data_IF_136513578996
#
_entry.id   IF_136513578996
#
_cell.length_a   1.000
_cell.length_b   1.000
_cell.length_c   1.000
_cell.angle_alpha   90.00
_cell.angle_beta   90.00
_cell.angle_gamma   90.00
#
_symmetry.space_group_name_H-M   'P 1'
#
loop_
_entity.id
_entity.type
_entity.pdbx_description
1 polymer ?
#
# COMPACT_ATOMS: atom_id res chain seq x y z
N UNK A 1 -0.21 10.24 -19.12
CA UNK A 1 -1.47 11.26 -18.97
C UNK A 1 -1.73 11.54 -17.98
N UNK A 2 -1.52 13.28 -17.40
CA UNK A 2 -2.86 12.96 -16.33
C UNK A 2 -3.98 12.89 -17.07
N UNK A 3 -5.23 12.32 -16.46
CA UNK A 3 -6.45 12.20 -17.03
C UNK A 3 -7.51 12.94 -15.88
N UNK A 4 -8.51 14.21 -16.97
CA UNK A 4 -9.39 14.70 -16.13
C UNK A 4 -10.19 14.01 -15.32
N UNK A 5 -10.95 13.95 -14.21
CA UNK A 5 -12.04 13.12 -13.23
C UNK A 5 -13.02 13.88 -13.91
N UNK A 6 -14.61 13.64 -13.79
CA UNK A 6 -15.76 14.19 -13.78
C UNK A 6 -16.00 15.55 -13.01
N UNK A 7 -16.24 16.46 -13.24
CA UNK A 7 -16.28 17.94 -12.99
C UNK A 7 -14.77 18.17 -12.44
N UNK A 8 -13.93 18.06 -13.02
CA UNK A 8 -12.23 18.75 -13.52
C UNK A 8 -12.09 19.66 -15.02
N UNK A 9 -13.13 19.38 -15.61
CA UNK A 9 -13.45 19.56 -17.01
C UNK A 9 -13.09 21.52 -17.10
N UNK A 10 -12.34 21.43 -18.15
CA UNK A 10 -11.86 23.39 -17.85
C UNK A 10 -11.06 23.54 -16.96
N UNK A 11 -10.48 22.97 -15.83
CA UNK A 11 -9.43 23.60 -14.98
C UNK A 11 -8.25 23.08 -15.24
N UNK A 12 -6.88 23.69 -14.69
CA UNK A 12 -5.73 22.95 -14.15
C UNK A 12 -6.02 21.94 -13.38
N UNK A 13 -5.36 20.51 -14.08
CA UNK A 13 -5.81 18.97 -13.03
C UNK A 13 -4.82 19.16 -12.00
N UNK A 14 -5.20 19.03 -10.72
CA UNK A 14 -4.61 19.61 -9.62
C UNK A 14 -3.47 18.38 -9.03
N UNK A 15 -2.10 18.71 -8.99
CA UNK A 15 -1.22 17.70 -8.69
C UNK A 15 -1.84 16.81 -7.66
N UNK A 16 -1.37 15.68 -8.56
CA UNK A 16 -1.89 13.73 -7.69
C UNK A 16 -0.71 13.62 -7.41
N UNK A 17 -0.17 13.06 -6.34
CA UNK A 17 0.75 12.30 -6.09
C UNK A 17 0.08 10.92 -6.87
N UNK A 18 1.32 9.61 -6.92
CA UNK A 18 0.70 8.28 -7.46
C UNK A 18 0.59 7.53 -5.36
N UNK A 19 -0.40 6.74 -5.64
CA UNK A 19 -0.33 6.33 -4.18
C UNK A 19 0.57 5.50 -4.31
N UNK A 20 1.29 4.92 -5.08
CA UNK A 20 2.22 3.97 -4.92
C UNK A 20 3.41 4.93 -4.55
N UNK A 21 4.33 4.78 -3.77
CA UNK A 21 5.72 5.14 -3.65
C UNK A 21 6.54 3.95 -3.07
N UNK A 22 8.26 4.62 -3.17
CA UNK A 22 9.39 4.07 -2.77
C UNK A 22 10.40 4.39 -1.60
N UNK A 23 10.32 3.92 -0.79
CA UNK A 23 10.88 4.24 0.26
C UNK A 23 12.12 3.41 1.14
N UNK A 24 13.92 3.50 0.27
CA UNK A 24 15.12 2.38 -0.11
C UNK A 24 14.64 1.58 -0.78
N UNK A 25 14.47 0.56 -0.55
CA UNK A 25 14.00 -0.74 -1.31
C UNK A 25 12.81 -1.22 -1.03
N UNK A 26 11.77 -0.86 -0.14
CA UNK A 26 10.52 -1.28 0.04
C UNK A 26 9.38 -0.45 -0.62
N UNK A 27 8.06 -1.05 -1.22
CA UNK A 27 6.97 -0.42 -2.01
C UNK A 27 6.08 -0.15 -0.78
N UNK A 28 5.36 0.80 -0.70
CA UNK A 28 4.45 1.23 -0.12
C UNK A 28 3.27 1.78 -0.62
N UNK A 29 1.87 1.77 -0.25
CA UNK A 29 0.50 2.81 -1.01
C UNK A 29 0.39 3.62 0.17
N UNK A 30 -0.63 4.60 -0.37
CA UNK A 30 -0.89 5.31 0.75
C UNK A 30 -2.73 5.57 0.34
N UNK A 31 -3.99 5.47 1.44
CA UNK A 31 -5.23 5.90 1.55
C UNK A 31 -5.43 6.74 1.47
N UNK A 32 -6.37 8.02 1.28
CA UNK A 32 -7.04 8.89 1.80
C UNK A 32 -7.44 9.10 2.92
N UNK A 33 -6.77 10.30 4.03
CA UNK A 33 -6.97 9.87 5.20
C UNK A 33 -5.55 9.55 5.84
N UNK A 34 -4.67 10.18 5.47
CA UNK A 34 -3.60 9.93 5.35
C UNK A 34 -2.46 8.30 6.11
N UNK A 35 -2.91 7.63 5.96
CA UNK A 35 -2.79 5.94 6.18
C UNK A 35 -1.56 5.35 4.91
N UNK A 36 -0.76 4.95 5.45
CA UNK A 36 0.33 3.98 4.35
C UNK A 36 0.28 2.53 4.95
N UNK A 37 0.49 2.40 3.82
CA UNK A 37 0.60 0.36 3.63
C UNK A 37 1.50 0.15 3.40
N UNK A 38 2.09 -0.98 3.20
CA UNK A 38 3.62 -1.75 3.24
C UNK A 38 4.23 -2.01 4.51
N UNK A 39 5.91 -2.44 4.34
CA UNK A 39 6.34 -2.35 2.95
C UNK A 39 6.30 -3.72 2.71
N UNK A 40 6.31 -3.46 1.11
CA UNK A 40 5.86 -4.31 -0.32
C UNK A 40 7.49 -4.72 -0.44
N UNK A 41 7.63 -6.36 -1.01
CA UNK A 41 8.94 -6.50 -2.08
C UNK A 41 9.25 -5.40 -2.80
N UNK A 42 8.30 -5.64 -3.96
CA UNK A 42 8.08 -4.49 -4.93
C UNK A 42 6.63 -4.26 -5.25
N UNK A 43 6.62 -3.03 -6.62
CA UNK A 43 5.33 -2.60 -6.92
C UNK A 43 4.39 -3.20 -7.01
N UNK A 44 4.20 -4.18 -7.94
CA UNK A 44 2.94 -5.48 -7.92
C UNK A 44 2.48 -5.75 -6.80
N UNK A 45 3.08 -5.90 -5.58
CA UNK A 45 2.85 -6.76 -4.50
C UNK A 45 2.21 -5.33 -3.82
N UNK A 46 2.30 -4.44 -3.31
CA UNK A 46 1.41 -3.25 -3.51
C UNK A 46 0.28 -2.64 -4.12
N UNK A 47 0.01 -2.92 -5.48
CA UNK A 47 -0.76 -3.37 -6.29
C UNK A 47 -1.73 -4.12 -5.97
N UNK A 48 -1.75 -4.98 -5.70
CA UNK A 48 -2.16 -6.48 -5.31
C UNK A 48 -3.08 -6.18 -3.71
N UNK A 49 -2.01 -5.63 -2.81
CA UNK A 49 -2.12 -5.32 -1.86
C UNK A 49 -3.94 -4.35 -1.78
N UNK A 50 -3.32 -3.43 -2.45
CA UNK A 50 -4.26 -2.60 -2.40
C UNK A 50 -5.34 -2.89 -2.95
N UNK A 51 -5.76 -3.57 -4.04
CA UNK A 51 -6.94 -4.31 -4.32
C UNK A 51 -7.63 -5.39 -3.45
N UNK A 52 -6.98 -6.01 -2.91
CA UNK A 52 -7.81 -7.01 -1.69
C UNK A 52 -8.13 -5.77 -0.80
N UNK A 53 -7.49 -4.53 0.08
CA UNK A 53 -7.73 -3.19 0.72
C UNK A 53 -9.82 -2.68 0.16
N UNK A 54 -9.52 -2.64 -1.16
CA UNK A 54 -10.64 -2.34 -1.18
C UNK A 54 -12.41 -3.13 -1.59
N UNK A 55 -11.45 -4.43 -1.97
CA UNK A 55 -12.18 -5.32 -2.50
C UNK A 55 -12.05 -6.78 -1.78
N UNK A 56 -12.41 -6.85 -0.40
CA UNK A 56 -11.70 -7.94 0.27
C UNK A 56 -12.73 -8.84 0.22
N UNK A 57 -12.67 -10.18 -0.25
CA UNK A 57 -12.98 -11.45 -0.56
C UNK A 57 -14.02 -11.52 0.58
N UNK A 58 -15.47 -11.43 -0.17
CA UNK A 58 -16.87 -11.95 0.77
C UNK A 58 -16.24 -13.25 1.44
N UNK A 59 -16.09 -13.65 2.81
CA UNK A 59 -15.47 -14.65 3.35
C UNK A 59 -16.40 -15.94 2.80
N UNK A 60 -15.48 -16.47 2.31
CA UNK A 60 -15.54 -17.89 1.61
C UNK A 60 -14.13 -18.46 1.35
N UNK A 61 -13.68 -19.64 2.58
CA UNK A 61 -12.60 -20.63 2.75
C UNK A 61 -11.25 -20.27 2.66
N UNK A 62 -10.30 -20.34 3.27
CA UNK A 62 -8.72 -20.77 3.18
C UNK A 62 -7.80 -19.85 3.42
N UNK A 63 -7.40 -19.57 4.66
CA UNK A 63 -6.09 -19.41 4.78
C UNK A 63 -5.16 -17.97 4.02
N UNK A 64 -5.78 -16.78 3.57
CA UNK A 64 -5.09 -15.92 3.05
C UNK A 64 -5.00 -15.38 4.22
N UNK A 65 -3.89 -15.27 5.01
CA UNK A 65 -3.38 -14.37 6.16
C UNK A 65 -3.55 -12.78 5.40
N UNK A 66 -4.95 -11.94 5.95
CA UNK A 66 -5.06 -10.75 5.41
C UNK A 66 -3.70 -10.00 5.37
N UNK A 67 -3.70 -9.26 4.17
CA UNK A 67 -2.15 -8.46 4.12
C UNK A 67 -1.46 -7.96 5.05
N UNK A 68 -0.60 -8.51 5.81
CA UNK A 68 -0.19 -8.41 7.29
C UNK A 68 0.55 -7.00 7.25
N UNK A 69 -0.05 -5.76 7.35
CA UNK A 69 0.67 -4.59 7.01
C UNK A 69 1.46 -4.21 8.53
N UNK A 70 2.87 -4.89 8.86
CA UNK A 70 3.88 -4.37 9.43
C UNK A 70 4.38 -2.84 9.28
N UNK A 71 3.94 -1.95 10.50
CA UNK A 71 4.11 -0.85 10.21
C UNK A 71 5.72 -0.42 9.99
N UNK A 72 6.48 -1.39 9.51
CA UNK A 72 8.19 -1.96 9.53
C UNK A 72 8.13 -2.33 8.37
N UNK A 73 8.92 -2.07 7.45
CA UNK A 73 10.17 -2.97 6.42
C UNK A 73 10.08 -4.50 6.83
N UNK A 74 10.27 -4.84 5.22
CA UNK A 74 10.53 -6.32 5.67
C UNK A 74 11.13 -7.04 6.55
N UNK A 75 12.77 -5.93 6.12
CA UNK A 75 14.08 -6.25 6.96
C UNK A 75 13.57 -5.85 8.64
N UNK A 76 12.77 -4.35 8.48
CA UNK A 76 13.00 -3.62 9.84
C UNK A 76 12.10 -4.50 10.53
N UNK A 77 10.83 -5.42 10.24
CA UNK A 77 10.14 -6.28 10.86
C UNK A 77 11.13 -7.61 11.23
N UNK A 78 11.96 -8.22 10.41
CA UNK A 78 12.65 -9.40 10.49
C UNK A 78 14.17 -8.42 11.91
N UNK A 79 14.37 -7.49 11.75
CA UNK A 79 15.22 -6.88 12.62
C UNK A 79 14.55 -6.43 14.03
N UNK A 80 13.13 -5.77 13.84
CA UNK A 80 12.52 -5.80 15.01
C UNK A 80 11.92 -6.87 16.02
N UNK A 81 11.86 -8.02 15.41
CA UNK A 81 11.86 -9.29 15.91
C UNK A 81 13.41 -9.94 16.10
N UNK A 82 14.29 -9.92 15.48
CA UNK A 82 15.45 -10.20 16.17
C UNK A 82 16.12 -9.25 17.36
N UNK A 83 15.57 -8.40 17.74
CA UNK A 83 16.26 -7.27 18.78
C UNK A 83 15.10 -7.20 20.08
N UNK A 84 13.77 -8.35 19.50
CA UNK A 84 13.31 -7.93 20.95
C UNK A 84 12.88 -9.83 21.18
N UNK A 85 13.98 -10.82 20.97
CA UNK A 85 14.36 -11.97 21.49
C UNK A 85 15.27 -11.72 22.71
N UNK A 86 14.44 -11.49 23.92
CA UNK A 86 14.78 -11.54 25.12
C UNK A 86 14.27 -12.12 26.45
#
# INVERSE_FOLDING_TARGET
>A
MQQYRAGEEGRPIPLRSDRFYKLGDDWYFQVRGGKSFGPFACRSEAERAVHLFFDPPTKGGGNQKGAVIHPFGRQRAKLWRDNHKH
#
